data_IF_195749597096
#
_entry.id   IF_195749597096
#
_cell.length_a   1.000
_cell.length_b   1.000
_cell.length_c   1.000
_cell.angle_alpha   90.00
_cell.angle_beta   90.00
_cell.angle_gamma   90.00
#
_symmetry.space_group_name_H-M   'P 1'
#
loop_
_entity.id
_entity.type
_entity.pdbx_description
1 polymer ?
#
# COMPACT_ATOMS: atom_id res chain seq x y z
N UNK A 1 7.76 -4.77 52.28
CA UNK A 1 9.16 -5.34 51.34
C UNK A 1 8.62 -6.10 49.88
N UNK A 2 9.26 -5.57 48.82
CA UNK A 2 8.83 -6.21 47.57
C UNK A 2 9.93 -5.72 46.48
N UNK A 3 10.90 -6.57 46.13
CA UNK A 3 11.92 -6.19 45.80
C UNK A 3 12.18 -5.54 44.29
N UNK A 4 12.94 -4.63 43.89
CA UNK A 4 13.53 -3.64 42.91
C UNK A 4 13.70 -4.62 41.80
N UNK A 5 13.58 -6.04 41.41
CA UNK A 5 14.21 -6.67 40.35
C UNK A 5 13.50 -7.19 39.44
N UNK A 6 11.89 -6.97 39.55
CA UNK A 6 11.21 -6.86 38.64
C UNK A 6 11.04 -5.89 37.31
N UNK A 7 11.60 -4.75 37.44
CA UNK A 7 11.57 -3.55 36.61
C UNK A 7 12.69 -3.14 35.67
N UNK A 8 13.72 -4.59 35.99
CA UNK A 8 14.89 -3.99 34.92
C UNK A 8 14.81 -4.84 34.06
N UNK A 9 14.14 -6.21 33.79
CA UNK A 9 14.00 -7.07 32.84
C UNK A 9 12.83 -6.85 31.68
N UNK A 10 12.12 -5.94 31.98
CA UNK A 10 11.41 -5.41 30.70
C UNK A 10 11.84 -4.15 29.56
N UNK A 11 13.04 -3.63 30.69
CA UNK A 11 13.47 -2.31 29.59
C UNK A 11 14.36 -2.85 28.44
N UNK A 12 15.03 -3.94 28.86
CA UNK A 12 16.27 -4.35 28.13
C UNK A 12 15.45 -5.24 27.07
N UNK A 13 14.18 -5.99 27.00
CA UNK A 13 13.95 -6.83 26.07
C UNK A 13 13.20 -5.25 24.94
N UNK A 14 12.85 -4.40 25.11
CA UNK A 14 12.22 -3.35 24.21
C UNK A 14 12.90 -2.27 23.41
N UNK A 15 14.50 -2.39 23.93
CA UNK A 15 15.93 -1.93 23.67
C UNK A 15 16.29 -2.90 22.10
N UNK A 16 16.18 -4.08 22.50
CA UNK A 16 16.67 -5.55 21.66
C UNK A 16 15.35 -5.20 19.97
N UNK A 17 14.25 -5.15 20.64
CA UNK A 17 12.89 -5.28 19.13
C UNK A 17 13.42 -4.36 18.27
N UNK A 18 13.90 -2.92 18.91
CA UNK A 18 13.75 -1.86 18.17
C UNK A 18 15.32 -1.77 17.46
N UNK A 19 16.31 -2.39 18.03
CA UNK A 19 17.37 -2.18 17.07
C UNK A 19 17.09 -3.58 15.55
N UNK A 20 16.87 -4.45 16.14
CA UNK A 20 16.26 -5.56 14.64
C UNK A 20 15.72 -4.56 13.74
N UNK A 21 14.37 -3.76 14.25
CA UNK A 21 13.53 -3.46 13.40
C UNK A 21 14.26 -1.86 12.67
N UNK A 22 15.01 -1.93 13.06
CA UNK A 22 15.81 -0.43 12.25
C UNK A 22 17.06 -1.22 11.32
N UNK A 23 17.54 -2.48 11.72
CA UNK A 23 18.42 -3.13 10.82
C UNK A 23 17.85 -3.65 9.84
N UNK A 24 16.24 -4.38 10.24
CA UNK A 24 15.24 -4.95 8.43
C UNK A 24 14.86 -3.81 7.99
N UNK A 25 14.97 -1.97 8.00
CA UNK A 25 14.81 -0.86 7.51
C UNK A 25 16.31 -0.43 6.42
N UNK A 26 17.59 -0.84 6.85
CA UNK A 26 18.74 -0.69 6.03
C UNK A 26 19.29 -1.74 5.27
N UNK A 27 18.03 -3.10 5.35
CA UNK A 27 18.12 -4.17 4.41
C UNK A 27 17.46 -3.44 3.06
N UNK A 28 15.91 -2.94 3.11
CA UNK A 28 15.23 -2.87 1.96
C UNK A 28 16.01 -1.65 1.33
N UNK A 29 16.87 -1.04 2.15
CA UNK A 29 17.39 0.71 1.27
C UNK A 29 18.43 -0.10 -0.25
N UNK A 30 19.05 -1.14 0.36
CA UNK A 30 20.19 -1.77 -0.50
C UNK A 30 20.30 -2.56 -1.60
N UNK A 31 18.33 -3.13 -1.94
CA UNK A 31 17.92 -3.86 -2.98
C UNK A 31 17.70 -2.69 -4.59
N UNK A 32 18.36 -1.78 -4.44
CA UNK A 32 18.06 -1.06 -5.33
C UNK A 32 18.97 -1.58 -6.90
N UNK A 33 18.29 -2.51 -7.33
CA UNK A 33 19.25 -3.78 -8.74
C UNK A 33 19.66 -2.30 -9.76
N UNK A 34 20.66 -2.45 -9.90
CA UNK A 34 21.41 -1.30 -11.15
C UNK A 34 21.17 -2.64 -12.37
N UNK A 35 20.54 -2.00 -13.48
CA UNK A 35 20.29 -2.51 -14.29
C UNK A 35 20.16 -1.44 -15.42
N UNK A 36 21.39 -0.89 -15.98
CA UNK A 36 21.47 -0.72 -17.65
C UNK A 36 20.69 0.57 -18.79
N UNK A 37 21.19 1.48 -18.44
CA UNK A 37 21.03 2.61 -19.43
C UNK A 37 19.87 2.13 -20.66
N UNK A 38 18.37 2.69 -20.40
CA UNK A 38 17.59 3.42 -20.95
C UNK A 38 17.40 4.91 -19.96
N UNK A 39 17.10 5.54 -20.76
CA UNK A 39 16.63 6.70 -19.96
C UNK A 39 15.08 6.02 -19.57
N UNK A 40 14.73 6.16 -19.38
CA UNK A 40 13.49 5.71 -18.33
C UNK A 40 13.19 7.07 -17.50
N UNK A 41 11.67 7.81 -18.43
CA UNK A 41 11.16 8.95 -17.67
C UNK A 41 10.46 8.47 -16.68
N UNK A 42 10.88 8.46 -15.44
CA UNK A 42 9.98 8.08 -14.19
C UNK A 42 9.28 8.94 -14.27
N UNK A 43 7.80 9.04 -14.37
CA UNK A 43 6.34 10.33 -13.74
C UNK A 43 6.43 9.62 -12.17
N UNK A 44 6.22 11.12 -11.48
CA UNK A 44 6.11 10.78 -9.86
C UNK A 44 5.11 9.73 -9.95
N UNK A 45 5.14 8.83 -9.23
CA UNK A 45 3.74 7.92 -8.61
C UNK A 45 4.17 8.26 -7.08
N UNK A 46 3.03 8.01 -7.08
CA UNK A 46 2.45 8.12 -5.38
C UNK A 46 1.91 6.83 -4.79
N UNK A 47 2.06 5.98 -3.44
CA UNK A 47 2.09 5.41 -3.19
C UNK A 47 0.89 5.59 -2.78
N UNK A 48 -0.07 4.22 -2.74
CA UNK A 48 -1.50 4.35 -2.05
C UNK A 48 -1.67 2.89 -1.88
N UNK A 49 -2.32 2.87 -0.47
CA UNK A 49 -2.74 1.56 0.95
C UNK A 49 -4.60 1.29 0.11
N UNK A 50 -4.15 0.07 -0.43
CA UNK A 50 -5.95 -1.06 -0.42
C UNK A 50 -6.09 -0.64 1.04
N UNK A 51 -7.38 0.22 1.06
CA UNK A 51 -8.41 -0.08 2.33
C UNK A 51 -9.24 -1.05 1.74
N UNK A 52 -10.18 -1.06 0.89
CA UNK A 52 -11.07 -1.89 0.55
C UNK A 52 -11.39 -2.60 -0.75
N UNK A 53 -11.69 -3.93 -1.04
CA UNK A 53 -12.11 -4.04 -2.01
C UNK A 53 -13.92 -4.07 -2.20
N UNK A 54 -14.15 -3.32 -3.37
CA UNK A 54 -15.62 -2.81 -4.01
C UNK A 54 -15.71 -4.31 -4.23
N UNK A 55 -15.05 -5.06 -5.55
CA UNK A 55 -15.74 -6.00 -6.03
C UNK A 55 -15.00 -5.88 -7.18
N UNK A 56 -15.59 -7.48 -7.92
CA UNK A 56 -15.23 -7.75 -9.69
C UNK A 56 -15.92 -7.11 -10.55
N UNK A 57 -15.46 -6.20 -11.81
CA UNK A 57 -16.06 -5.52 -12.53
C UNK A 57 -15.22 -6.36 -14.02
N UNK A 58 -16.09 -5.93 -15.32
CA UNK A 58 -15.91 -6.31 -16.80
C UNK A 58 -16.34 -7.61 -16.95
N UNK A 59 -16.94 -7.84 -18.18
CA UNK A 59 -17.51 -9.04 -18.65
C UNK A 59 -17.00 -10.29 -18.27
N UNK A 60 -15.65 -10.40 -18.45
CA UNK A 60 -14.85 -11.59 -18.08
C UNK A 60 -14.46 -11.52 -16.21
N UNK A 61 -14.61 -10.37 -15.51
CA UNK A 61 -14.13 -10.64 -14.15
C UNK A 61 -12.67 -10.31 -13.79
N UNK A 62 -12.63 -10.14 -15.00
CA UNK A 62 -10.95 -9.46 -14.79
C UNK A 62 -10.27 -8.75 -14.08
N UNK A 63 -11.44 -7.41 -13.30
CA UNK A 63 -10.84 -6.44 -12.95
C UNK A 63 -11.38 -6.18 -11.72
N UNK A 64 -10.57 -5.72 -10.76
CA UNK A 64 -11.32 -5.61 -9.50
C UNK A 64 -11.06 -4.06 -9.19
N UNK A 65 -11.94 -3.47 -8.67
CA UNK A 65 -12.54 -2.13 -8.50
C UNK A 65 -11.99 -2.02 -6.65
N UNK A 66 -11.01 -1.28 -6.63
CA UNK A 66 -10.79 -1.48 -5.41
C UNK A 66 -10.59 0.24 -4.84
N UNK A 67 -10.87 0.87 -3.21
CA UNK A 67 -10.76 1.93 -3.23
C UNK A 67 -9.02 1.40 -2.13
N UNK A 68 -8.55 2.69 -2.49
CA UNK A 68 -7.13 2.75 -2.19
C UNK A 68 -7.27 4.44 -1.52
N UNK A 69 -6.31 4.19 -0.04
CA UNK A 69 -6.10 5.86 0.48
C UNK A 69 -4.78 5.99 -0.09
N UNK A 70 -4.65 7.47 -0.14
CA UNK A 70 -2.96 7.47 -0.84
C UNK A 70 -1.84 8.30 0.51
N UNK A 71 -1.45 7.85 0.35
CA UNK A 71 -0.04 7.65 1.82
C UNK A 71 0.70 8.70 1.45
N UNK A 72 1.07 9.35 0.54
CA UNK A 72 1.95 10.44 0.58
C UNK A 72 1.65 11.51 -0.89
N UNK A 73 2.64 12.19 -0.63
CA UNK A 73 1.96 13.54 -2.05
C UNK A 73 0.96 14.79 -1.43
N UNK A 74 0.40 15.26 -2.87
CA UNK A 74 -0.64 16.23 -2.50
C UNK A 74 -2.08 16.07 -2.24
N UNK A 75 -2.15 14.69 -2.32
CA UNK A 75 -3.71 14.32 -2.43
C UNK A 75 -3.52 12.98 -0.96
N UNK A 76 -2.65 13.22 0.17
CA UNK A 76 -2.26 12.62 1.60
C UNK A 76 -3.93 12.53 2.42
N UNK A 77 -3.77 11.15 2.58
CA UNK A 77 -5.14 10.90 3.10
C UNK A 77 -6.74 10.68 2.15
N UNK A 78 -6.64 11.06 1.19
CA UNK A 78 -7.93 11.11 0.65
C UNK A 78 -8.29 9.78 -0.19
N UNK A 79 -9.47 9.05 -0.40
CA UNK A 79 -9.60 7.39 -0.65
C UNK A 79 -10.08 8.13 -2.21
N UNK A 80 -9.42 7.30 -3.21
CA UNK A 80 -9.97 7.30 -4.27
C UNK A 80 -9.98 5.12 -4.91
N UNK A 81 -10.97 5.48 -5.85
CA UNK A 81 -11.31 4.11 -6.62
C UNK A 81 -10.46 4.11 -7.46
N UNK A 82 -9.62 2.48 -7.81
CA UNK A 82 -9.38 2.26 -8.69
C UNK A 82 -9.64 0.91 -9.34
N UNK A 83 -8.98 0.76 -10.68
CA UNK A 83 -9.20 -0.45 -11.14
C UNK A 83 -7.96 -1.34 -11.02
N UNK A 84 -8.01 -2.47 -10.35
CA UNK A 84 -6.48 -3.51 -10.83
C UNK A 84 -6.83 -4.54 -11.37
N UNK A 85 -6.27 -5.10 -12.20
CA UNK A 85 -6.03 -6.19 -12.57
C UNK A 85 -5.18 -7.18 -12.18
N UNK A 86 -6.33 -8.40 -11.71
CA UNK A 86 -5.50 -9.93 -11.01
C UNK A 86 -6.13 -9.60 -9.27
N UNK A 87 -5.55 -10.54 -8.88
CA UNK A 87 -6.14 -10.56 -7.35
C UNK A 87 -5.29 -9.36 -6.09
N UNK A 88 -5.63 -8.46 -5.47
CA UNK A 88 -5.79 -7.85 -5.01
C UNK A 88 -5.99 -8.09 -3.17
N UNK A 89 -4.87 -7.50 -2.29
CA UNK A 89 -5.71 -7.64 -0.92
C UNK A 89 -5.51 -6.59 0.08
N UNK A 90 -6.43 -6.65 0.88
CA UNK A 90 -6.39 -4.97 2.24
C UNK A 90 -5.01 -5.18 2.64
N UNK A 91 -4.65 -3.95 2.16
CA UNK A 91 -3.78 -3.41 2.99
C UNK A 91 -2.31 -3.56 1.59
N UNK A 92 -2.53 -3.98 0.72
CA UNK A 92 -1.35 -4.04 -0.63
C UNK A 92 -1.16 -2.40 -0.66
N UNK A 93 0.09 -2.01 -1.34
CA UNK A 93 0.70 -1.03 -1.61
C UNK A 93 0.43 -0.74 -3.47
N UNK A 94 -0.18 0.13 -4.24
CA UNK A 94 -0.72 0.61 -5.29
C UNK A 94 0.18 1.94 -5.79
N UNK A 95 1.30 1.84 -6.55
CA UNK A 95 2.02 2.89 -7.22
C UNK A 95 1.31 3.58 -8.19
N UNK A 96 0.63 5.05 -8.01
CA UNK A 96 -0.55 5.78 -8.95
C UNK A 96 0.51 6.59 -9.30
N UNK A 97 0.22 6.37 -10.71
CA UNK A 97 0.83 8.21 -11.86
C UNK A 97 0.05 9.22 -11.42
N UNK A 98 -0.94 8.86 -11.22
CA UNK A 98 -2.37 9.82 -10.93
C UNK A 98 -3.45 9.72 -10.05
N UNK A 99 -3.35 10.76 -8.98
CA UNK A 99 -4.17 10.52 -7.99
C UNK A 99 -5.46 11.23 -8.46
N UNK A 100 -5.86 12.27 -9.03
CA UNK A 100 -7.02 12.93 -9.41
C UNK A 100 -8.30 11.86 -10.00
N UNK A 101 -7.94 10.99 -11.07
CA UNK A 101 -8.92 9.99 -12.43
C UNK A 101 -9.61 8.88 -11.06
N UNK A 102 -10.62 9.50 -10.65
CA UNK A 102 -11.35 8.23 -10.00
C UNK A 102 -12.01 7.33 -11.48
N UNK A 103 -12.21 5.98 -10.97
CA UNK A 103 -12.62 4.82 -11.62
C UNK A 103 -14.31 5.25 -11.66
N UNK A 104 -15.30 5.34 -12.41
CA UNK A 104 -16.25 5.41 -12.35
C UNK A 104 -16.98 4.26 -11.57
N UNK A 105 -18.26 5.02 -11.08
CA UNK A 105 -19.18 4.16 -10.16
C UNK A 105 -19.44 2.81 -10.90
N UNK A 106 -19.45 1.34 -10.26
CA UNK A 106 -19.90 0.36 -11.14
C UNK A 106 -21.75 0.89 -10.82
N UNK A 107 -22.43 1.47 -12.22
CA UNK A 107 -23.71 1.15 -12.14
C UNK A 107 -23.63 -0.39 -13.10
N UNK A 108 -24.85 -0.93 -12.11
CA UNK A 108 -25.28 -2.44 -12.78
C UNK A 108 -26.30 -1.76 -13.69
N UNK A 109 -25.95 -1.83 -15.22
CA UNK A 109 -27.05 -1.43 -15.92
C UNK A 109 -27.77 -3.13 -16.01
N UNK A 110 -29.14 -3.13 -15.56
CA UNK A 110 -29.94 -3.77 -15.37
C UNK A 110 -30.45 -4.03 -17.15
N UNK A 111 -29.42 -4.30 -18.01
CA UNK A 111 -30.51 -4.83 -19.26
C UNK A 111 -31.17 -6.06 -19.29
N UNK A 112 -32.19 -5.52 -19.51
CA UNK A 112 -33.69 -6.91 -19.75
C UNK A 112 -34.71 -6.23 -19.37
N UNK A 113 -35.68 -5.79 -19.67
CA UNK A 113 -36.99 -5.80 -19.39
C UNK A 113 -37.08 -5.91 -21.06
#
# INVERSE_FOLDING_TARGET
>A
MATKESKKGRKAQRKEKRKEKKGIIGLIEQKTVKTESGQINFSQAVPAKVEEIVGRTGSRGEVIQVRCKILEGYDQGKVIRRNVKGPTRIDDILMLRETEIEARKLIQVKRGG
#
